data_IF_167962611298
#
_entry.id   IF_167962611298
#
_cell.length_a   1.000
_cell.length_b   1.000
_cell.length_c   1.000
_cell.angle_alpha   90.00
_cell.angle_beta   90.00
_cell.angle_gamma   90.00
#
_symmetry.space_group_name_H-M   'P 1'
#
loop_
_entity.id
_entity.type
_entity.pdbx_description
1 polymer ?
#
# COMPACT_ATOMS: atom_id res chain seq x y z
N UNK A 1 20.68 16.97 1.63
CA UNK A 1 20.15 18.17 1.93
C UNK A 1 18.56 17.45 1.19
N UNK A 2 17.52 16.59 0.90
CA UNK A 2 16.34 16.66 -0.03
C UNK A 2 15.64 17.67 0.68
N UNK A 3 14.86 18.66 -0.08
CA UNK A 3 14.12 19.35 -0.13
C UNK A 3 12.80 18.83 0.32
N UNK A 4 12.07 18.76 1.66
CA UNK A 4 10.62 18.68 1.79
C UNK A 4 10.23 19.59 0.59
N UNK A 5 9.42 19.49 -0.74
CA UNK A 5 8.59 20.18 -1.54
C UNK A 5 7.43 20.34 -0.27
N UNK A 6 7.17 21.41 0.22
CA UNK A 6 5.96 21.88 0.51
C UNK A 6 4.96 22.28 -0.66
N UNK A 7 3.97 22.23 -0.55
CA UNK A 7 3.02 22.71 -1.67
C UNK A 7 1.46 23.40 -0.65
N UNK A 8 1.46 24.78 -0.87
CA UNK A 8 0.19 25.58 -0.03
C UNK A 8 -0.49 25.85 -0.79
N UNK A 9 -1.91 25.16 -0.30
CA UNK A 9 -3.19 25.64 -1.25
C UNK A 9 -4.02 26.91 -0.91
N UNK A 10 -3.99 26.77 0.67
CA UNK A 10 -4.04 27.82 1.13
C UNK A 10 -3.10 28.73 2.13
N UNK A 11 -3.70 29.95 2.49
CA UNK A 11 -2.38 30.64 3.41
C UNK A 11 -2.08 30.01 4.76
N UNK A 12 -2.94 28.54 5.12
CA UNK A 12 -2.61 28.25 6.62
C UNK A 12 -2.39 26.35 6.57
N UNK A 13 -2.31 26.21 5.59
CA UNK A 13 -2.12 24.27 5.16
C UNK A 13 -0.85 24.53 4.52
N UNK A 14 0.09 23.85 4.70
CA UNK A 14 1.42 22.89 3.98
C UNK A 14 1.03 21.51 3.93
N UNK A 15 0.94 21.12 2.54
CA UNK A 15 0.77 19.97 2.30
C UNK A 15 2.24 19.03 1.95
N UNK A 16 2.57 18.06 2.48
CA UNK A 16 3.39 17.13 2.80
C UNK A 16 3.25 16.23 1.44
N UNK A 17 4.61 16.19 0.85
CA UNK A 17 5.04 15.63 -0.21
C UNK A 17 5.45 14.37 -0.11
N UNK A 18 5.37 12.97 0.23
CA UNK A 18 6.29 11.80 0.81
C UNK A 18 6.23 11.25 0.01
N UNK A 19 7.05 10.73 -1.15
CA UNK A 19 8.09 9.97 -2.02
C UNK A 19 8.30 8.38 -1.27
N UNK A 20 8.55 7.08 -2.35
CA UNK A 20 8.91 6.17 -2.10
C UNK A 20 10.11 5.90 -0.87
N UNK A 21 10.87 6.83 -1.53
CA UNK A 21 12.23 6.54 0.05
C UNK A 21 11.91 7.27 1.39
N UNK A 22 11.30 7.90 1.29
CA UNK A 22 10.86 8.10 3.26
C UNK A 22 9.96 7.70 3.14
N UNK A 23 8.67 7.05 2.64
CA UNK A 23 7.61 6.09 3.29
C UNK A 23 8.47 4.69 3.72
N UNK A 24 9.48 4.33 2.89
CA UNK A 24 10.40 3.18 3.12
C UNK A 24 11.64 3.53 4.78
N UNK A 25 11.89 4.53 4.74
CA UNK A 25 12.87 4.77 5.78
C UNK A 25 11.78 4.86 7.22
N UNK A 26 10.53 5.53 7.26
CA UNK A 26 9.92 5.45 8.00
C UNK A 26 9.04 4.63 8.70
N UNK A 27 8.67 3.56 7.75
CA UNK A 27 7.43 2.40 7.98
C UNK A 27 8.44 1.02 7.69
N UNK A 28 8.51 0.28 8.78
CA UNK A 28 9.14 -0.98 8.79
C UNK A 28 7.64 -2.01 8.70
N UNK A 29 8.22 -3.50 8.00
CA UNK A 29 6.97 -4.20 7.77
C UNK A 29 6.42 -4.85 8.84
N UNK A 30 7.22 -4.34 10.04
CA UNK A 30 6.37 -5.12 11.80
C UNK A 30 6.01 -3.82 12.27
N UNK A 31 6.00 -2.56 11.73
CA UNK A 31 4.60 -1.28 11.62
C UNK A 31 3.92 -1.71 11.36
N UNK A 32 3.97 -2.00 9.85
CA UNK A 32 2.88 -2.14 8.53
C UNK A 32 1.85 -2.70 9.15
N UNK A 33 2.75 -4.52 9.56
CA UNK A 33 1.51 -5.79 10.09
C UNK A 33 0.70 -5.12 11.27
N UNK A 34 1.30 -4.23 11.84
CA UNK A 34 0.62 -3.44 13.99
C UNK A 34 -0.12 -3.19 12.99
N UNK A 35 -0.27 -1.84 12.05
CA UNK A 35 -0.91 -1.40 11.61
C UNK A 35 -2.24 -1.93 11.20
N UNK A 36 -1.73 -2.70 10.27
CA UNK A 36 -2.88 -3.29 9.52
C UNK A 36 -3.78 -4.59 10.57
N UNK A 37 -3.24 -4.99 11.35
CA UNK A 37 -4.43 -5.23 12.69
C UNK A 37 -5.18 -4.47 13.18
N UNK A 38 -4.68 -3.28 13.55
CA UNK A 38 -5.49 -2.05 13.84
C UNK A 38 -6.14 -1.58 13.24
N UNK A 39 -6.12 -1.49 11.96
CA UNK A 39 -6.85 -1.44 10.64
C UNK A 39 -8.23 -2.13 10.39
N UNK A 40 -7.90 -3.78 10.69
CA UNK A 40 -9.04 -4.69 10.74
C UNK A 40 -9.83 -4.57 12.11
N UNK A 41 -9.06 -4.12 13.35
CA UNK A 41 -10.18 -4.29 14.69
C UNK A 41 -10.91 -2.88 14.54
N UNK A 42 -10.09 -2.05 13.84
CA UNK A 42 -11.43 -0.66 13.85
C UNK A 42 -12.44 -1.39 12.87
N UNK A 43 -11.85 -1.95 11.46
CA UNK A 43 -13.10 -1.81 10.97
C UNK A 43 -14.36 -3.15 11.10
N UNK A 44 -14.01 -4.10 12.30
CA UNK A 44 -14.60 -4.86 13.09
C UNK A 44 -15.78 -4.47 13.89
N UNK A 45 -14.93 -3.25 14.68
CA UNK A 45 -15.70 -2.11 15.15
C UNK A 45 -16.61 -1.28 15.11
N UNK A 46 -16.81 -1.10 13.43
CA UNK A 46 -17.38 -0.17 13.05
C UNK A 46 -16.87 1.03 12.94
N UNK A 47 -15.64 0.91 13.31
CA UNK A 47 -15.17 2.53 12.86
C UNK A 47 -14.34 3.19 11.83
N UNK A 48 -13.91 2.13 10.85
CA UNK A 48 -13.88 2.19 9.50
C UNK A 48 -14.94 2.06 8.58
N UNK A 49 -15.21 3.07 7.89
CA UNK A 49 -15.93 3.14 6.67
C UNK A 49 -15.55 2.99 5.18
N UNK A 50 -15.77 1.87 4.22
CA UNK A 50 -14.81 1.98 2.84
C UNK A 50 -16.15 1.70 2.21
N UNK A 51 -16.26 2.86 1.28
CA UNK A 51 -17.31 2.37 -0.19
C UNK A 51 -16.59 1.17 -1.45
N UNK A 52 -17.55 0.82 -1.69
CA UNK A 52 -16.93 -0.19 -2.54
C UNK A 52 -16.06 0.99 -3.42
N UNK A 53 -15.21 0.20 -4.36
CA UNK A 53 -13.93 1.35 -5.06
C UNK A 53 -15.04 1.60 -6.72
N UNK A 54 -14.63 2.90 -6.71
CA UNK A 54 -15.09 3.15 -8.30
C UNK A 54 -14.03 2.78 -9.00
N UNK A 55 -14.35 2.66 -9.91
CA UNK A 55 -13.22 1.56 -11.70
C UNK A 55 -13.83 2.27 -12.31
N UNK A 56 -12.91 2.69 -13.41
CA UNK A 56 -13.28 3.65 -14.54
C UNK A 56 -12.22 3.23 -15.74
N UNK A 57 -12.72 2.73 -16.60
CA UNK A 57 -12.04 1.98 -17.59
C UNK A 57 -11.87 2.51 -19.02
N UNK A 58 -10.92 2.95 -19.49
CA UNK A 58 -11.04 4.24 -20.78
C UNK A 58 -11.52 2.94 -21.83
N UNK A 59 -12.30 3.10 -22.62
CA UNK A 59 -13.05 2.99 -23.88
C UNK A 59 -11.59 2.53 -25.14
N UNK A 60 -11.43 1.64 -25.58
CA UNK A 60 -10.86 1.15 -26.36
C UNK A 60 -9.07 1.37 -25.76
N UNK A 61 -8.58 1.54 -24.78
CA UNK A 61 -7.13 1.61 -23.75
C UNK A 61 -7.49 0.88 -23.13
N UNK A 62 -6.19 0.45 -22.86
CA UNK A 62 -5.54 -0.83 -21.92
C UNK A 62 -5.77 0.38 -20.49
N UNK A 63 -6.16 0.79 -19.66
CA UNK A 63 -6.74 1.58 -18.81
C UNK A 63 -7.21 1.68 -18.02
N UNK A 64 -7.14 1.70 -16.63
CA UNK A 64 -7.99 1.46 -15.79
C UNK A 64 -7.66 2.28 -14.69
N UNK A 65 -8.64 2.94 -14.13
CA UNK A 65 -8.38 4.12 -13.09
C UNK A 65 -9.49 3.56 -12.11
N UNK A 66 -8.87 3.07 -10.98
CA UNK A 66 -9.10 3.12 -9.46
C UNK A 66 -9.35 4.03 -8.38
N UNK A 67 -10.81 4.27 -8.00
CA UNK A 67 -10.64 5.46 -7.16
C UNK A 67 -11.28 4.45 -5.80
N UNK A 68 -10.14 4.72 -4.75
CA UNK A 68 -10.08 4.21 -3.12
C UNK A 68 -10.73 4.67 -2.38
N UNK A 69 -11.35 5.02 -1.19
CA UNK A 69 -11.94 5.89 -0.38
C UNK A 69 -12.02 5.08 1.54
N UNK A 70 -11.46 6.01 2.21
CA UNK A 70 -11.74 5.19 3.41
C UNK A 70 -11.99 6.44 4.45
N UNK A 71 -12.63 6.52 5.77
CA UNK A 71 -12.66 7.08 6.89
C UNK A 71 -12.34 5.93 8.14
N UNK A 72 -11.75 6.62 8.91
CA UNK A 72 -11.47 5.90 10.19
C UNK A 72 -11.74 6.83 11.15
N UNK A 73 -12.98 6.51 12.20
CA UNK A 73 -13.37 7.74 12.61
C UNK A 73 -12.09 7.44 14.31
N UNK A 74 -12.18 6.47 14.64
CA UNK A 74 -10.91 6.37 15.54
C UNK A 74 -9.97 7.36 15.90
N UNK A 75 -9.33 7.76 14.72
CA UNK A 75 -8.31 8.98 14.18
C UNK A 75 -8.28 10.43 13.93
N UNK A 76 -9.93 10.32 13.60
CA UNK A 76 -10.11 11.00 12.22
C UNK A 76 -9.53 11.31 10.74
N UNK A 77 -9.37 10.31 10.75
CA UNK A 77 -8.33 10.70 9.23
C UNK A 77 -9.30 10.09 8.27
N UNK A 78 -9.23 10.68 7.00
CA UNK A 78 -9.82 10.29 5.86
C UNK A 78 -8.50 9.88 4.67
N UNK A 79 -8.72 8.91 3.59
CA UNK A 79 -7.40 8.67 2.72
C UNK A 79 -8.45 8.69 0.88
N UNK A 80 -7.69 8.94 0.45
CA UNK A 80 -8.43 8.83 -1.23
C UNK A 80 -7.08 7.71 -1.61
N UNK A 81 -7.33 7.04 -1.79
CA UNK A 81 -6.15 6.12 -3.26
C UNK A 81 -6.91 6.33 -4.27
N UNK A 82 -5.84 6.82 -5.37
CA UNK A 82 -5.92 7.01 -7.27
C UNK A 82 -5.15 6.10 -7.40
N UNK A 83 -5.40 4.86 -8.07
CA UNK A 83 -4.61 4.19 -8.64
C UNK A 83 -4.77 4.13 -10.31
N UNK A 84 -3.78 4.34 -11.12
CA UNK A 84 -3.77 4.10 -12.87
C UNK A 84 -3.08 2.87 -12.76
N UNK A 85 -3.36 1.87 -13.90
CA UNK A 85 -3.18 0.59 -14.22
C UNK A 85 -3.32 0.21 -15.58
N UNK A 86 -1.97 0.47 -16.49
CA UNK A 86 -2.14 -0.24 -17.88
C UNK A 86 -0.77 -1.00 -17.81
N UNK A 87 -1.42 -2.06 -18.98
CA UNK A 87 -0.08 -2.90 -18.93
C UNK A 87 0.79 -2.66 -20.01
N UNK A 88 0.20 -1.82 -21.06
CA UNK A 88 1.55 -1.32 -21.88
C UNK A 88 2.29 0.12 -21.20
N UNK A 89 2.10 0.23 -20.01
CA UNK A 89 3.32 1.02 -19.53
C UNK A 89 4.38 0.62 -19.54
N UNK A 90 5.24 -0.78 -20.03
CA UNK A 90 6.12 -1.32 -20.13
C UNK A 90 7.57 -1.21 -21.03
N UNK A 91 6.20 -1.01 -21.97
CA UNK A 91 6.77 -0.61 -23.13
C UNK A 91 7.51 0.88 -23.22
N UNK A 92 6.91 1.77 -22.03
CA UNK A 92 7.81 3.32 -22.05
C UNK A 92 8.30 3.39 -21.01
N UNK A 93 8.99 1.71 -20.39
CA UNK A 93 9.89 1.60 -19.10
C UNK A 93 9.07 2.40 -17.63
N UNK A 94 7.76 2.66 -17.83
CA UNK A 94 6.80 2.98 -16.85
C UNK A 94 6.22 1.87 -15.66
N UNK A 95 6.27 2.15 -14.35
CA UNK A 95 5.52 0.93 -13.59
C UNK A 95 4.16 0.90 -14.62
N UNK A 96 3.63 -0.71 -14.59
CA UNK A 96 2.36 -1.02 -14.68
C UNK A 96 1.15 -0.47 -14.19
N UNK A 97 1.57 -0.21 -13.18
CA UNK A 97 0.67 0.42 -11.65
C UNK A 97 1.22 1.56 -11.12
N UNK A 98 0.83 3.41 -11.25
CA UNK A 98 1.03 4.04 -10.94
C UNK A 98 -0.01 4.62 -9.76
N UNK A 99 0.04 5.66 -9.20
CA UNK A 99 -0.99 6.42 -8.12
C UNK A 99 -0.35 7.27 -7.00
N UNK A 100 -1.53 7.73 -6.49
CA UNK A 100 -1.22 8.15 -5.07
C UNK A 100 -2.00 7.64 -4.20
N UNK A 101 -1.80 8.54 -2.99
CA UNK A 101 -2.39 8.38 -1.73
C UNK A 101 -2.84 9.63 -0.89
N UNK A 102 -3.89 10.18 -1.28
CA UNK A 102 -4.12 11.74 -0.35
C UNK A 102 -4.34 11.28 1.07
N UNK A 103 -4.05 11.69 2.19
CA UNK A 103 -4.80 11.49 3.32
C UNK A 103 -4.93 13.12 3.66
N UNK A 104 -6.31 12.96 4.63
CA UNK A 104 -7.24 14.32 4.89
C UNK A 104 -7.33 14.49 6.52
N UNK A 105 -7.63 15.44 7.10
CA UNK A 105 -7.78 15.65 8.39
C UNK A 105 -9.87 15.35 7.74
N UNK A 106 -10.03 14.57 8.88
CA UNK A 106 -11.97 14.41 9.08
C UNK A 106 -12.71 15.62 9.29
N UNK A 107 -12.29 16.20 10.72
CA UNK A 107 -12.92 17.31 10.91
C UNK A 107 -12.62 18.44 9.91
N UNK A 108 -11.41 18.75 9.40
CA UNK A 108 -11.45 20.11 8.81
C UNK A 108 -11.71 20.06 7.18
N UNK A 109 -11.33 18.94 7.01
CA UNK A 109 -11.16 18.44 5.48
C UNK A 109 -10.19 18.82 4.93
N UNK A 110 -9.07 19.12 5.28
CA UNK A 110 -8.00 19.69 4.73
C UNK A 110 -7.25 18.53 4.37
N UNK A 111 -6.21 19.05 3.43
CA UNK A 111 -5.11 18.11 2.75
C UNK A 111 -4.00 17.94 3.98
N UNK A 112 -3.15 16.56 4.32
CA UNK A 112 -2.21 16.80 5.18
C UNK A 112 -1.13 16.32 4.43
N UNK A 113 -1.26 14.84 3.79
CA UNK A 113 -0.04 14.97 3.01
C UNK A 113 -0.55 14.04 1.36
N UNK A 114 0.24 14.38 0.40
CA UNK A 114 -0.14 13.17 -0.60
C UNK A 114 1.80 12.74 -0.82
N UNK A 115 1.35 11.19 -0.98
CA UNK A 115 2.09 9.84 -0.37
C UNK A 115 1.95 8.74 -1.69
N UNK A 116 3.29 9.00 -1.93
CA UNK A 116 3.74 7.44 -3.45
C UNK A 116 2.27 6.08 -2.81
N UNK A 117 1.75 6.21 -3.82
CA UNK A 117 0.26 4.95 -4.18
C UNK A 117 0.76 3.89 -4.33
N UNK A 118 2.31 3.72 -4.92
CA UNK A 118 2.74 2.31 -5.17
C UNK A 118 3.60 1.72 -4.29
N UNK A 119 4.30 2.70 -3.64
CA UNK A 119 4.57 1.87 -2.05
C UNK A 119 3.63 1.53 -1.06
N UNK A 120 2.99 2.30 -1.15
CA UNK A 120 1.96 1.94 0.27
C UNK A 120 1.31 0.72 -0.66
N UNK A 121 0.64 0.95 -1.79
CA UNK A 121 0.33 -0.16 -1.62
C UNK A 121 1.20 -1.76 -2.03
N UNK A 122 2.31 -1.47 -1.95
CA UNK A 122 3.25 -2.75 -1.63
C UNK A 122 2.89 -3.36 -0.29
N UNK A 123 3.63 -2.02 0.50
CA UNK A 123 4.02 -2.30 1.94
C UNK A 123 2.80 -2.87 2.82
N UNK A 124 1.33 -2.36 2.52
CA UNK A 124 0.21 -2.76 3.08
C UNK A 124 -0.20 -3.83 2.59
N UNK A 125 0.11 -4.13 1.11
CA UNK A 125 -0.48 -5.87 1.03
C UNK A 125 0.26 -6.86 1.55
N UNK A 126 1.63 -6.55 1.45
CA UNK A 126 2.59 -7.35 2.06
C UNK A 126 2.25 -7.64 3.63
N UNK A 127 2.05 -6.55 3.98
CA UNK A 127 1.31 -6.58 5.71
C UNK A 127 0.12 -7.31 5.89
N UNK A 128 -0.53 -6.88 4.95
CA UNK A 128 -2.02 -7.71 5.66
C UNK A 128 -1.09 -9.48 5.31
N UNK A 129 -0.33 -9.73 4.41
CA UNK A 129 -0.36 -11.45 4.13
C UNK A 129 0.79 -11.97 5.31
N UNK A 130 1.68 -10.94 6.06
CA UNK A 130 2.40 -11.00 7.08
C UNK A 130 1.47 -11.41 8.44
N UNK A 131 0.28 -10.51 8.33
CA UNK A 131 -0.74 -10.28 9.49
C UNK A 131 -1.55 -11.56 9.52
N UNK A 132 -2.05 -12.35 7.73
CA UNK A 132 -2.83 -13.23 8.22
C UNK A 132 -1.99 -14.35 8.46
N UNK A 133 -0.95 -14.61 8.16
CA UNK A 133 0.40 -15.56 7.83
C UNK A 133 0.50 -15.61 10.09
N UNK A 134 0.52 -14.56 10.31
CA UNK A 134 0.66 -14.40 12.05
C UNK A 134 -0.24 -15.15 12.77
N UNK A 135 -1.67 -15.00 12.43
CA UNK A 135 -2.43 -15.35 12.92
C UNK A 135 -3.27 -17.21 12.44
N UNK A 136 -2.53 -16.96 11.46
CA UNK A 136 -3.52 -18.47 10.86
C UNK A 136 -2.32 -19.46 10.65
N UNK A 137 -1.41 -19.31 10.31
CA UNK A 137 -0.25 -20.41 9.49
C UNK A 137 0.36 -21.24 11.35
N UNK A 138 1.20 -22.04 11.01
CA UNK A 138 1.84 -22.68 11.66
C UNK A 138 2.57 -22.10 12.45
N UNK A 139 2.94 -22.14 14.00
CA UNK A 139 4.19 -21.49 14.42
C UNK A 139 5.12 -21.86 13.95
N UNK A 140 5.79 -23.00 14.10
CA UNK A 140 7.04 -23.80 13.49
C UNK A 140 7.13 -23.70 11.77
N UNK A 141 6.50 -23.16 10.92
CA UNK A 141 6.52 -23.18 9.75
C UNK A 141 8.10 -22.32 9.20
N UNK A 142 8.90 -23.37 8.73
CA UNK A 142 10.17 -23.24 8.20
C UNK A 142 10.50 -23.03 6.86
N UNK A 143 9.48 -22.92 6.09
CA UNK A 143 9.97 -22.94 4.42
C UNK A 143 8.07 -22.35 3.42
N UNK A 144 8.33 -21.52 2.75
CA UNK A 144 7.61 -21.04 1.90
C UNK A 144 7.79 -21.60 0.88
N UNK A 145 6.43 -21.20 -0.54
CA UNK A 145 6.51 -21.35 -1.86
C UNK A 145 6.22 -19.71 -2.02
N UNK A 146 6.88 -19.08 -3.47
CA UNK A 146 6.32 -17.74 -3.69
C UNK A 146 5.69 -18.19 -5.38
N UNK A 147 5.15 -17.34 -5.62
CA UNK A 147 4.61 -17.63 -6.73
C UNK A 147 3.98 -16.18 -7.56
N UNK A 148 5.07 -15.72 -8.27
CA UNK A 148 5.12 -14.15 -8.90
C UNK A 148 6.25 -13.75 -8.26
N UNK A 149 7.57 -13.16 -8.65
CA UNK A 149 8.78 -12.75 -8.08
C UNK A 149 8.71 -11.47 -8.32
N UNK A 150 7.75 -10.61 -8.62
CA UNK A 150 7.43 -9.11 -8.81
C UNK A 150 7.74 -8.48 -7.62
N UNK A 151 7.14 -7.44 -7.74
CA UNK A 151 6.96 -6.12 -7.03
C UNK A 151 6.46 -6.70 -5.37
N UNK A 152 5.30 -7.12 -5.77
CA UNK A 152 4.56 -7.48 -4.88
C UNK A 152 4.95 -9.07 -4.06
N UNK A 153 5.43 -10.09 -5.02
CA UNK A 153 6.13 -10.77 -4.30
C UNK A 153 7.09 -10.69 -3.19
N UNK A 154 8.42 -10.02 -3.67
CA UNK A 154 9.05 -9.42 -2.31
C UNK A 154 8.58 -8.40 -1.37
N UNK A 155 7.25 -7.76 -1.30
CA UNK A 155 6.82 -7.97 -0.03
C UNK A 155 5.93 -8.72 0.81
N UNK A 156 5.58 -9.79 -0.32
CA UNK A 156 5.15 -10.88 0.72
C UNK A 156 5.91 -11.53 1.06
N UNK A 157 7.48 -11.85 0.75
CA UNK A 157 8.33 -12.95 1.60
C UNK A 157 8.64 -11.63 2.50
N UNK A 158 8.78 -10.49 2.68
CA UNK A 158 9.36 -9.26 3.72
C UNK A 158 8.55 -9.72 4.96
N UNK A 159 7.13 -9.61 4.60
CA UNK A 159 6.08 -9.36 5.48
C UNK A 159 6.47 -11.09 6.44
N UNK A 160 6.19 -11.89 5.45
CA UNK A 160 5.96 -13.20 5.77
C UNK A 160 7.37 -13.82 7.09
N UNK A 161 8.72 -12.89 6.28
CA UNK A 161 9.96 -13.12 7.55
C UNK A 161 9.57 -12.50 8.56
N UNK A 162 8.97 -11.49 9.01
CA UNK A 162 8.67 -10.44 10.02
C UNK A 162 8.22 -11.52 11.06
N UNK A 163 7.24 -12.37 10.41
CA UNK A 163 6.13 -13.09 11.53
C UNK A 163 6.59 -14.74 11.32
N UNK A 164 7.49 -15.18 11.05
CA UNK A 164 8.10 -16.38 11.02
C UNK A 164 9.60 -16.64 10.68
N UNK A 165 10.15 -17.81 11.18
CA UNK A 165 11.45 -17.74 11.12
C UNK A 165 11.57 -18.76 10.23
N UNK A 166 11.86 -18.39 8.72
CA UNK A 166 11.71 -19.07 7.88
C UNK A 166 13.26 -19.43 7.04
N UNK A 167 13.82 -20.50 6.81
CA UNK A 167 14.82 -21.15 6.34
C UNK A 167 15.12 -21.43 5.23
N UNK A 168 13.84 -21.32 4.67
CA UNK A 168 14.13 -21.63 2.91
C UNK A 168 12.72 -21.27 2.42
N UNK A 169 13.27 -20.42 1.05
CA UNK A 169 11.79 -19.77 0.34
C UNK A 169 12.19 -20.52 -1.38
N UNK A 170 11.03 -20.96 -1.11
CA UNK A 170 11.08 -21.88 -3.21
C UNK A 170 10.39 -20.63 -3.95
N UNK A 171 10.98 -20.22 -4.93
CA UNK A 171 10.00 -19.19 -6.17
C UNK A 171 10.12 -19.71 -7.29
N UNK A 172 8.92 -19.21 -8.00
CA UNK A 172 8.28 -19.53 -9.16
C UNK A 172 8.09 -18.44 -9.64
N UNK A 173 8.22 -17.96 -10.66
CA UNK A 173 7.63 -17.17 -11.54
C UNK A 173 7.92 -17.38 -13.18
N UNK A 174 6.53 -17.45 -14.44
CA UNK A 174 6.84 -16.93 -15.81
C UNK A 174 7.56 -17.03 -16.27
N UNK A 175 8.17 -15.93 -15.78
CA UNK A 175 9.41 -15.32 -16.43
C UNK A 175 10.26 -15.46 -15.69
N UNK A 176 11.39 -15.99 -16.29
CA UNK A 176 12.24 -16.46 -16.20
C UNK A 176 13.69 -15.53 -15.16
N UNK A 177 13.25 -14.37 -15.72
CA UNK A 177 14.09 -13.30 -15.27
C UNK A 177 13.41 -12.80 -14.18
N UNK A 178 12.48 -12.54 -13.47
CA UNK A 178 11.28 -12.09 -12.80
C UNK A 178 12.79 -11.69 -11.37
#
# INVERSE_FOLDING_TARGET
MEQNEYFSLNSHSEIKIIGSSLIRSLVSMDDAILLMESAFRNMHNGNCFMPLRTVVEAPGKELTVLFKSAFDQSINRSAIKLLFQNEKNKLFGVPTITGIVILLDSITGQIISIMDGETITSLRTGALSGMATKYLARTDSKTMALFGCGVQGRSQVEAILAVRKIEKVYLYDIDPNA
#
